data_IF_464900184244
#
_entry.id   IF_464900184244
#
_cell.length_a   1.000
_cell.length_b   1.000
_cell.length_c   1.000
_cell.angle_alpha   90.00
_cell.angle_beta   90.00
_cell.angle_gamma   90.00
#
_symmetry.space_group_name_H-M   'P 1'
#
loop_
_entity.id
_entity.type
_entity.pdbx_description
1 polymer ?
#
# COMPACT_ATOMS: atom_id res chain seq x y z
N UNK A 1 -15.95 9.41 -7.71
CA UNK A 1 -14.31 9.64 -7.03
C UNK A 1 -13.80 8.96 -7.76
N UNK A 2 -12.56 9.67 -8.20
CA UNK A 2 -11.66 9.16 -9.28
C UNK A 2 -10.42 10.15 -9.03
N UNK A 3 -9.74 9.40 -9.68
CA UNK A 3 -7.94 10.14 -9.69
C UNK A 3 -7.63 11.35 -9.89
N UNK A 4 -8.99 11.86 -11.04
CA UNK A 4 -8.99 13.23 -11.71
C UNK A 4 -9.76 13.88 -10.59
N UNK A 5 -10.72 14.06 -9.71
CA UNK A 5 -11.37 14.42 -8.35
C UNK A 5 -10.60 14.49 -7.03
N UNK A 6 -9.58 13.65 -6.91
CA UNK A 6 -9.11 12.96 -5.44
C UNK A 6 -8.65 14.53 -5.12
N UNK A 7 -8.23 15.44 -5.52
CA UNK A 7 -7.81 16.56 -5.23
C UNK A 7 -8.71 18.03 -5.16
N UNK A 8 -10.04 17.43 -5.44
CA UNK A 8 -10.71 18.39 -4.97
C UNK A 8 -10.76 18.75 -3.83
N UNK A 9 -10.79 18.00 -3.27
CA UNK A 9 -11.19 18.13 -1.79
C UNK A 9 -9.69 18.84 -1.01
N UNK A 10 -10.39 20.38 -0.56
CA UNK A 10 -9.30 21.54 0.27
C UNK A 10 -8.43 21.10 1.10
N UNK A 11 -9.38 19.66 2.32
CA UNK A 11 -8.22 19.82 3.47
C UNK A 11 -7.97 18.62 2.61
N UNK A 12 -7.80 17.66 1.55
CA UNK A 12 -7.00 16.67 0.74
C UNK A 12 -5.41 17.49 0.29
N UNK A 13 -5.75 18.87 -0.88
CA UNK A 13 -4.97 20.04 -1.22
C UNK A 13 -3.61 20.78 0.27
N UNK A 14 -4.57 20.46 1.42
CA UNK A 14 -3.75 21.48 2.45
C UNK A 14 -2.65 20.34 3.14
N UNK A 15 -3.24 18.75 2.79
CA UNK A 15 -2.04 18.05 3.61
C UNK A 15 -1.53 17.21 2.74
N UNK A 16 -1.33 17.47 1.20
CA UNK A 16 -0.08 17.36 0.26
C UNK A 16 -0.79 17.70 -1.06
N UNK A 17 0.06 18.84 -1.71
CA UNK A 17 -0.46 19.18 -3.12
C UNK A 17 -0.37 18.09 -4.46
N UNK A 18 -1.38 18.28 -5.13
CA UNK A 18 -0.85 17.04 -6.37
C UNK A 18 0.00 17.41 -7.05
N UNK A 19 0.73 18.48 -7.26
CA UNK A 19 2.05 18.69 -8.16
C UNK A 19 3.38 18.15 -7.21
N UNK A 20 3.48 18.05 -5.75
CA UNK A 20 4.26 17.47 -4.92
C UNK A 20 3.81 15.60 -5.49
N UNK A 21 2.84 15.36 -5.19
CA UNK A 21 2.59 13.77 -5.43
C UNK A 21 2.93 13.18 -7.08
N UNK A 22 2.29 13.82 -8.15
CA UNK A 22 2.99 13.53 -9.19
C UNK A 22 4.87 13.52 -9.67
N UNK A 23 5.26 14.54 -8.71
CA UNK A 23 6.75 14.11 -8.85
C UNK A 23 7.80 13.18 -8.37
N UNK A 24 7.23 13.27 -6.96
CA UNK A 24 7.73 12.61 -6.08
C UNK A 24 6.85 11.31 -5.04
N UNK A 25 5.64 10.99 -5.45
CA UNK A 25 5.21 9.80 -5.32
C UNK A 25 4.43 10.50 -3.76
N UNK A 26 4.24 9.54 -2.85
CA UNK A 26 3.79 9.29 -1.45
C UNK A 26 4.18 8.65 -0.23
N UNK A 27 4.47 8.77 0.59
CA UNK A 27 5.23 8.26 1.78
C UNK A 27 3.91 7.77 2.30
N UNK A 28 4.10 6.32 3.16
CA UNK A 28 2.68 5.62 3.91
C UNK A 28 2.28 6.52 4.82
N UNK A 29 2.68 7.39 5.63
CA UNK A 29 1.83 8.32 6.45
C UNK A 29 1.46 9.16 5.92
N UNK A 30 1.69 9.90 4.65
CA UNK A 30 1.13 10.77 4.12
C UNK A 30 -0.09 9.86 3.29
N UNK A 31 -0.33 9.20 2.79
CA UNK A 31 -1.21 8.37 2.24
C UNK A 31 -2.55 8.39 3.65
N UNK A 32 -1.89 7.65 4.80
CA UNK A 32 -2.63 8.23 5.51
C UNK A 32 -3.06 8.95 6.18
N UNK A 33 -3.25 9.85 6.32
CA UNK A 33 -3.62 11.47 6.10
C UNK A 33 -4.37 11.71 5.05
N UNK A 34 -3.63 11.70 4.03
CA UNK A 34 -4.55 11.78 2.46
C UNK A 34 -6.41 11.42 2.62
N UNK A 35 -6.11 10.02 3.34
CA UNK A 35 -7.33 9.24 3.18
C UNK A 35 -8.00 9.80 4.63
N UNK A 36 -7.62 9.94 5.47
CA UNK A 36 -8.11 10.67 6.64
C UNK A 36 -9.04 12.08 6.10
N UNK A 37 -8.74 12.84 5.49
CA UNK A 37 -9.50 14.01 4.51
C UNK A 37 -10.64 13.55 4.24
N UNK A 38 -11.04 12.26 3.47
CA UNK A 38 -12.24 11.96 3.48
C UNK A 38 -12.86 10.81 4.16
N UNK A 39 -12.97 11.39 5.90
CA UNK A 39 -13.70 10.58 6.50
C UNK A 39 -13.27 8.74 6.46
N UNK A 40 -12.11 8.30 6.14
CA UNK A 40 -11.85 7.31 6.40
C UNK A 40 -11.30 6.57 7.39
N UNK A 41 -10.91 6.24 8.33
CA UNK A 41 -10.15 5.61 9.27
C UNK A 41 -8.72 5.13 8.43
N UNK A 42 -7.85 5.28 8.85
CA UNK A 42 -6.69 4.78 8.26
C UNK A 42 -5.39 4.35 9.17
N UNK A 43 -5.64 3.33 9.60
CA UNK A 43 -4.18 3.05 10.69
C UNK A 43 -2.63 2.74 9.71
N UNK A 44 -1.89 2.80 9.98
CA UNK A 44 -0.13 2.82 9.32
C UNK A 44 0.29 2.23 10.26
N UNK A 45 0.91 1.04 9.70
CA UNK A 45 1.82 0.45 9.86
C UNK A 45 3.39 0.19 9.21
N UNK A 46 4.09 0.40 9.75
CA UNK A 46 5.49 -0.06 9.22
C UNK A 46 6.08 -1.67 9.55
N UNK A 47 7.32 -1.82 8.25
CA UNK A 47 7.42 -3.40 8.66
C UNK A 47 8.48 -3.60 9.69
N UNK A 48 9.19 -2.28 10.41
CA UNK A 48 9.37 -2.46 11.94
C UNK A 48 8.39 -2.00 12.92
N UNK A 49 7.83 -2.39 13.10
CA UNK A 49 6.63 -2.16 14.18
C UNK A 49 5.73 -3.11 14.10
N UNK A 50 6.01 -4.52 13.40
CA UNK A 50 5.66 -5.80 13.45
C UNK A 50 6.40 -6.83 12.12
N UNK A 51 5.72 -7.74 12.63
CA UNK A 51 6.65 -9.31 11.82
C UNK A 51 5.71 -9.89 10.71
N UNK A 52 6.53 -10.84 9.85
CA UNK A 52 5.88 -11.63 8.94
C UNK A 52 4.51 -12.42 9.33
N UNK A 53 4.09 -13.04 10.36
CA UNK A 53 3.29 -13.97 10.92
C UNK A 53 1.81 -12.66 11.39
N UNK A 54 2.33 -11.83 12.14
CA UNK A 54 1.54 -10.68 12.84
C UNK A 54 1.01 -9.78 11.73
N UNK A 55 1.55 -10.13 10.50
CA UNK A 55 1.40 -9.10 9.10
C UNK A 55 0.24 -9.96 8.29
N UNK A 56 0.71 -11.59 8.22
CA UNK A 56 -0.08 -12.04 7.72
C UNK A 56 -1.53 -12.27 8.37
N UNK A 57 -1.77 -12.45 9.52
CA UNK A 57 -2.91 -12.71 10.52
C UNK A 57 -3.37 -11.06 10.31
N UNK A 58 -3.47 -10.34 10.47
CA UNK A 58 -3.78 -8.47 10.59
C UNK A 58 -4.70 -8.78 9.03
N UNK A 59 -3.74 -8.81 8.01
CA UNK A 59 -3.82 -8.87 6.48
C UNK A 59 -5.14 -9.69 6.43
N UNK A 60 -5.07 -11.00 6.77
CA UNK A 60 -6.35 -12.10 6.51
C UNK A 60 -7.44 -11.25 7.44
N UNK A 61 -7.42 -11.40 8.37
CA UNK A 61 -8.62 -10.49 9.33
C UNK A 61 -9.27 -9.50 8.59
N UNK A 62 -8.21 -8.20 8.23
CA UNK A 62 -9.02 -7.15 7.63
C UNK A 62 -9.54 -7.46 6.56
N UNK A 63 -9.48 -8.52 5.51
CA UNK A 63 -10.00 -8.81 4.01
C UNK A 63 -10.96 -9.50 4.26
N UNK A 64 -11.43 -10.75 5.51
CA UNK A 64 -12.34 -10.97 6.22
C UNK A 64 -13.75 -10.27 6.35
N UNK A 65 -13.72 -8.88 6.35
CA UNK A 65 -14.16 -7.87 7.14
C UNK A 65 -14.79 -7.01 6.09
N UNK A 66 -16.48 -6.59 6.02
CA UNK A 66 -16.49 -5.50 4.95
C UNK A 66 -16.28 -3.98 4.95
N UNK A 67 -16.10 -3.48 3.72
CA UNK A 67 -15.77 -2.34 3.40
C UNK A 67 -14.30 -2.00 4.20
N UNK A 68 -13.24 -3.04 4.75
CA UNK A 68 -12.23 -2.90 5.32
C UNK A 68 -11.01 -2.59 3.51
N UNK A 69 -10.25 -2.11 4.15
CA UNK A 69 -9.21 -2.19 2.75
C UNK A 69 -7.18 -2.42 3.01
N UNK A 70 -6.64 -2.93 2.45
CA UNK A 70 -5.67 -3.37 2.44
C UNK A 70 -4.93 -2.28 1.89
N UNK A 71 -4.11 -1.47 1.81
CA UNK A 71 -2.95 -0.74 0.85
C UNK A 71 -1.30 -1.41 1.62
N UNK A 72 -0.90 -1.91 0.30
CA UNK A 72 0.76 -2.28 0.51
C UNK A 72 1.60 -1.33 -0.20
N UNK A 73 2.98 -0.92 0.92
CA UNK A 73 3.81 -0.23 0.20
C UNK A 73 4.93 -1.03 -0.17
N UNK A 74 5.24 -1.26 -1.55
CA UNK A 74 6.68 -2.37 -1.04
C UNK A 74 7.34 -2.38 -2.06
N UNK A 75 8.42 -2.80 -2.27
CA UNK A 75 9.62 -2.55 -3.15
C UNK A 75 9.60 -3.39 -4.74
N UNK A 76 9.19 -2.72 -5.91
CA UNK A 76 8.56 -4.08 -6.95
C UNK A 76 9.56 -4.77 -7.36
N UNK A 77 11.04 -4.71 -7.45
CA UNK A 77 11.76 -5.71 -7.45
C UNK A 77 12.36 -6.83 -6.53
N UNK A 78 11.55 -6.90 -5.22
CA UNK A 78 11.47 -7.67 -4.54
C UNK A 78 10.69 -8.74 -4.39
N UNK A 79 9.70 -8.78 -5.75
CA UNK A 79 8.84 -9.79 -6.40
C UNK A 79 8.91 -9.98 -7.83
N UNK A 80 9.95 -9.35 -8.17
CA UNK A 80 10.14 -9.81 -9.58
C UNK A 80 9.26 -8.93 -9.92
N UNK A 81 9.69 -7.37 -10.34
CA UNK A 81 8.87 -6.31 -11.00
C UNK A 81 10.24 -5.49 -11.26
N UNK A 82 9.90 -4.82 -12.27
CA UNK A 82 10.85 -3.02 -12.34
C UNK A 82 11.09 -2.25 -10.84
N UNK A 83 12.38 -1.47 -10.94
CA UNK A 83 12.22 -0.91 -9.91
C UNK A 83 11.78 -0.03 -9.26
N UNK A 84 11.37 0.80 -8.21
CA UNK A 84 10.84 1.40 -7.40
C UNK A 84 9.99 1.07 -6.11
N UNK A 85 9.78 2.30 -5.62
CA UNK A 85 8.19 1.20 -4.20
C UNK A 85 7.45 1.69 -5.39
N UNK A 86 6.09 0.99 -4.54
CA UNK A 86 4.82 1.53 -5.11
C UNK A 86 3.79 1.06 -4.36
N UNK A 87 2.28 1.61 -4.14
CA UNK A 87 1.48 1.31 -3.03
C UNK A 87 0.69 0.61 -3.93
N UNK A 88 -0.20 -0.11 -3.97
CA UNK A 88 -0.91 -0.84 -4.52
C UNK A 88 -2.16 -1.76 -3.26
N UNK A 89 -3.51 -2.14 -3.52
CA UNK A 89 -4.46 -2.83 -2.46
C UNK A 89 -4.01 -4.17 -2.63
N UNK A 90 -4.22 -5.04 -1.63
CA UNK A 90 -4.44 -6.50 -1.76
C UNK A 90 -5.93 -7.17 -1.29
N UNK A 91 -6.29 -7.50 -2.02
CA UNK A 91 -7.66 -8.32 -2.54
C UNK A 91 -8.11 -9.29 -2.02
N UNK A 92 -7.39 -10.48 -2.14
CA UNK A 92 -7.29 -11.49 -1.17
C UNK A 92 -5.86 -12.29 -0.63
N UNK A 93 -6.41 -13.05 -0.08
CA UNK A 93 -5.32 -13.96 0.75
C UNK A 93 -5.69 -15.64 0.49
N UNK A 94 -4.86 -16.27 0.16
CA UNK A 94 -4.74 -17.89 -0.31
C UNK A 94 -4.15 -18.36 0.80
N UNK A 95 -4.40 -19.07 1.77
CA UNK A 95 -4.26 -19.31 3.02
C UNK A 95 -3.63 -20.61 2.53
N UNK A 96 -3.87 -21.80 1.64
CA UNK A 96 -3.40 -23.09 1.47
C UNK A 96 -1.38 -22.53 0.65
N UNK A 97 -1.65 -21.83 -0.22
CA UNK A 97 -0.94 -21.21 -0.67
C UNK A 97 0.03 -19.91 -0.12
N UNK A 98 -0.47 -19.94 0.63
CA UNK A 98 0.29 -18.58 1.81
C UNK A 98 0.88 -17.46 0.79
N UNK A 99 -0.19 -17.01 -0.22
CA UNK A 99 -0.50 -16.11 -1.41
C UNK A 99 -1.43 -14.58 -0.63
N UNK A 100 -0.44 -13.62 -1.19
CA UNK A 100 -1.56 -12.43 -0.93
C UNK A 100 -2.04 -12.17 -2.93
N UNK A 101 -2.99 -11.90 -2.91
CA UNK A 101 -3.21 -10.97 -4.72
C UNK A 101 -3.01 -9.82 -4.36
N UNK A 102 -2.20 -9.15 -5.39
CA UNK A 102 -2.02 -7.37 -5.15
C UNK A 102 -2.77 -7.28 -6.74
N UNK A 103 -3.59 -6.35 -6.85
CA UNK A 103 -4.41 -5.48 -7.62
C UNK A 103 -3.54 -4.21 -8.02
N UNK A 104 -2.30 -4.04 -8.28
CA UNK A 104 -1.51 -3.19 -9.39
C UNK A 104 -2.45 -2.22 -9.76
N UNK A 105 -2.45 -0.68 -9.32
CA UNK A 105 -3.08 0.42 -9.88
C UNK A 105 -2.51 0.73 -11.27
N UNK A 106 -0.89 0.47 -11.52
CA UNK A 106 -0.96 0.16 -12.72
C UNK A 106 -0.62 -1.10 -13.85
N UNK A 107 -2.30 -1.09 -13.82
CA UNK A 107 -3.06 -1.95 -14.54
C UNK A 107 -2.32 -2.12 -15.74
N UNK A 108 -2.01 -1.38 -16.45
CA UNK A 108 -1.45 -1.64 -18.26
C UNK A 108 -0.24 -1.88 -18.08
N UNK A 109 0.47 -2.16 -16.70
CA UNK A 109 1.99 -2.78 -16.87
C UNK A 109 2.01 -3.71 -16.10
N UNK A 110 1.47 -3.96 -15.11
CA UNK A 110 1.18 -5.27 -14.48
C UNK A 110 -0.10 -5.69 -13.93
N UNK A 111 -0.54 -7.09 -14.66
CA UNK A 111 -1.35 -7.48 -13.93
C UNK A 111 -1.78 -8.05 -12.90
N UNK A 112 -2.72 -8.54 -12.44
CA UNK A 112 -3.22 -8.59 -10.71
C UNK A 112 -2.12 -10.06 -10.54
N UNK A 113 -2.05 -10.06 -9.51
CA UNK A 113 -0.49 -11.25 -9.11
C UNK A 113 -0.62 -11.26 -7.74
N UNK A 114 -0.45 -13.06 -7.75
CA UNK A 114 -0.53 -13.76 -6.42
C UNK A 114 1.18 -13.89 -6.01
N UNK A 115 1.50 -12.90 -5.00
CA UNK A 115 2.62 -13.02 -4.34
C UNK A 115 2.84 -13.89 -2.81
N UNK A 116 3.46 -14.86 -2.27
CA UNK A 116 3.94 -15.34 -1.40
C UNK A 116 4.18 -13.94 -0.13
N UNK A 117 3.16 -14.73 1.03
CA UNK A 117 3.28 -13.84 2.55
C UNK A 117 5.28 -13.38 2.41
N UNK A 118 5.60 -14.46 2.12
CA UNK A 118 7.29 -13.90 2.80
C UNK A 118 8.21 -13.12 1.99
N UNK A 119 7.60 -13.45 0.38
CA UNK A 119 8.35 -12.44 -0.80
C UNK A 119 7.96 -11.08 -0.61
N UNK A 120 6.44 -10.42 -0.24
CA UNK A 120 6.02 -9.32 -0.33
C UNK A 120 6.47 -8.92 0.73
N UNK A 121 6.41 -9.47 2.59
CA UNK A 121 7.12 -8.94 3.35
C UNK A 121 8.31 -8.39 3.39
N UNK A 122 9.10 -9.43 2.52
CA UNK A 122 10.79 -8.82 2.42
C UNK A 122 10.64 -7.68 1.51
N UNK A 123 9.76 -7.69 0.81
CA UNK A 123 9.31 -6.38 -0.21
C UNK A 123 9.47 -5.15 0.64
N UNK A 124 8.67 -5.16 1.66
CA UNK A 124 7.83 -4.10 2.63
C UNK A 124 9.10 -3.56 3.80
N UNK A 125 10.05 -4.92 4.20
CA UNK A 125 10.90 -4.99 5.39
C UNK A 125 12.00 -4.14 4.35
N UNK A 126 12.00 -3.21 3.40
CA UNK A 126 13.38 -2.16 2.72
C UNK A 126 12.30 -0.98 3.29
N UNK A 127 13.58 -0.24 3.42
CA UNK A 127 13.55 1.32 3.70
C UNK A 127 13.11 2.22 2.29
N UNK A 128 12.20 3.33 2.60
CA UNK A 128 11.76 3.96 1.70
C UNK A 128 12.49 5.25 2.10
N UNK A 129 13.32 5.50 0.93
CA UNK A 129 14.54 6.48 0.91
C UNK A 129 13.93 7.94 0.81
N UNK A 130 12.62 8.14 0.66
CA UNK A 130 11.61 9.79 0.87
C UNK A 130 11.62 9.91 2.22
N UNK A 131 10.77 9.10 3.44
CA UNK A 131 10.29 9.19 4.68
C UNK A 131 11.40 8.62 5.60
N UNK A 132 12.74 8.08 4.92
CA UNK A 132 13.50 7.49 5.90
C UNK A 132 13.10 6.11 6.84
N UNK A 133 12.02 5.37 6.73
CA UNK A 133 11.29 4.34 7.20
C UNK A 133 11.30 3.12 6.58
N UNK A 134 10.96 2.08 7.22
CA UNK A 134 10.28 0.64 6.11
C UNK A 134 8.85 0.89 6.03
N UNK A 135 8.94 0.52 4.59
CA UNK A 135 7.84 0.53 4.00
C UNK A 135 6.57 -0.26 4.44
#
# INVERSE_FOLDING_TARGET
FTQANFFNNTQTRKILAPEVVARQGITLEQLGQLLGSYAVEAKVYHSSDTHLEQFRQLVAQNLSQEDNFVLVNYLRRKIGQERGGHISPIAAYNQQTDRFLILDVSRYKYPPVWVKAADLWQAMDTKDMVSGKTR
#
